data_IF_636673592302
#
_entry.id   IF_636673592302
#
_cell.length_a   1.000
_cell.length_b   1.000
_cell.length_c   1.000
_cell.angle_alpha   90.00
_cell.angle_beta   90.00
_cell.angle_gamma   90.00
#
_symmetry.space_group_name_H-M   'P 1'
#
loop_
_entity.id
_entity.type
_entity.pdbx_description
1 polymer ?
#
# COMPACT_ATOMS: atom_id res chain seq x y z
N UNK A 1 21.47 -24.38 6.88
CA UNK A 1 21.66 -23.25 6.79
C UNK A 1 22.07 -22.63 7.78
N UNK A 2 23.48 -21.91 7.95
CA UNK A 2 24.55 -21.42 9.14
C UNK A 2 24.26 -19.73 8.77
N UNK A 3 24.23 -19.19 9.61
CA UNK A 3 24.17 -17.32 9.40
C UNK A 3 25.41 -16.74 8.71
N UNK A 4 26.46 -17.96 8.42
CA UNK A 4 27.66 -17.58 7.31
C UNK A 4 27.31 -17.57 6.05
N UNK A 5 26.20 -18.31 5.75
CA UNK A 5 26.30 -19.02 4.63
C UNK A 5 24.95 -17.89 3.96
N UNK A 6 24.05 -17.14 4.54
CA UNK A 6 23.85 -15.85 4.05
C UNK A 6 24.10 -15.13 3.26
N UNK A 7 24.05 -15.28 2.13
CA UNK A 7 24.23 -13.42 1.14
C UNK A 7 23.05 -12.80 0.37
N UNK A 8 23.22 -12.17 0.38
CA UNK A 8 22.03 -11.01 0.10
C UNK A 8 21.54 -10.84 -1.56
N UNK A 9 20.50 -10.99 -1.47
CA UNK A 9 19.99 -11.28 -2.95
C UNK A 9 20.68 -10.99 -3.95
N UNK A 10 21.17 -11.55 -5.32
CA UNK A 10 21.88 -10.63 -6.16
C UNK A 10 21.62 -9.50 -7.11
N UNK A 11 22.63 -8.63 -6.80
CA UNK A 11 22.18 -7.23 -7.15
C UNK A 11 21.13 -6.26 -6.30
N UNK A 12 21.31 -6.74 -4.89
CA UNK A 12 20.49 -6.03 -3.52
C UNK A 12 21.15 -4.85 -3.50
N UNK A 13 22.59 -5.26 -3.09
CA UNK A 13 23.63 -4.34 -3.02
C UNK A 13 24.56 -3.30 -3.82
N UNK A 14 24.35 -2.25 -4.33
CA UNK A 14 25.32 -1.83 -5.16
C UNK A 14 26.59 -0.88 -4.42
N UNK A 15 27.60 -1.29 -4.75
CA UNK A 15 28.67 -0.61 -4.39
C UNK A 15 28.85 0.85 -4.79
N UNK A 16 28.70 1.71 -3.31
CA UNK A 16 28.39 3.84 -3.42
C UNK A 16 29.71 4.14 -4.06
N UNK A 17 29.09 4.94 -5.17
CA UNK A 17 30.42 5.73 -6.12
C UNK A 17 31.04 6.90 -5.18
N UNK A 18 32.45 6.68 -5.03
CA UNK A 18 32.78 7.88 -4.26
C UNK A 18 33.20 8.91 -5.66
N UNK A 19 32.65 10.40 -5.33
CA UNK A 19 32.98 11.26 -6.23
C UNK A 19 34.23 12.18 -5.57
N UNK A 20 34.53 13.31 -6.72
CA UNK A 20 35.68 14.02 -6.28
C UNK A 20 36.74 12.89 -5.31
N UNK A 21 37.32 11.89 -5.76
CA UNK A 21 38.36 11.20 -5.66
C UNK A 21 39.35 11.07 -6.33
N UNK A 22 39.21 12.00 -7.39
CA UNK A 22 40.89 11.65 -8.80
C UNK A 22 39.90 11.66 -10.29
N UNK A 23 40.57 11.49 -11.18
CA UNK A 23 40.51 11.62 -12.58
C UNK A 23 39.73 10.39 -13.40
N UNK A 24 40.58 8.91 -12.70
CA UNK A 24 39.52 8.00 -12.87
C UNK A 24 38.50 7.37 -12.54
N UNK A 25 37.64 7.91 -12.23
CA UNK A 25 36.01 8.36 -11.93
C UNK A 25 35.30 8.78 -12.59
N UNK A 26 35.74 9.41 -13.84
CA UNK A 26 35.01 10.06 -14.61
C UNK A 26 34.41 11.55 -13.76
N UNK A 27 34.10 11.26 -12.60
CA UNK A 27 33.38 12.09 -11.36
C UNK A 27 34.70 13.01 -10.51
N UNK A 28 35.74 13.31 -11.11
CA UNK A 28 37.29 13.80 -10.67
C UNK A 28 36.92 15.16 -9.57
N UNK A 29 37.86 16.12 -10.32
CA UNK A 29 37.77 17.76 -9.75
C UNK A 29 36.64 18.03 -9.15
N UNK A 30 35.74 18.14 -9.97
CA UNK A 30 34.25 19.49 -9.41
C UNK A 30 33.07 18.31 -8.83
N UNK A 31 33.81 17.30 -8.95
CA UNK A 31 32.53 16.01 -8.29
C UNK A 31 31.31 16.33 -9.00
N UNK A 32 30.96 16.20 -9.96
CA UNK A 32 30.14 16.28 -11.59
C UNK A 32 29.30 18.13 -11.31
N UNK A 33 29.65 18.88 -10.10
CA UNK A 33 29.25 20.59 -10.39
C UNK A 33 29.28 21.07 -10.85
N UNK A 34 30.26 20.90 -11.53
CA UNK A 34 30.90 22.49 -12.75
C UNK A 34 31.68 23.12 -11.65
N UNK A 35 32.42 24.25 -12.71
CA UNK A 35 33.36 25.14 -12.29
C UNK A 35 32.86 26.00 -11.23
N UNK A 36 31.83 26.98 -11.15
CA UNK A 36 31.19 28.00 -11.01
C UNK A 36 29.53 27.99 -10.51
N UNK A 37 29.04 28.71 -9.70
CA UNK A 37 27.35 28.67 -9.83
C UNK A 37 26.77 28.50 -8.57
N UNK A 38 25.93 28.72 -8.16
CA UNK A 38 24.98 28.64 -7.48
C UNK A 38 25.06 27.40 -6.37
N UNK A 39 24.91 26.11 -7.62
CA UNK A 39 25.02 24.57 -7.53
C UNK A 39 25.98 24.05 -6.96
N UNK A 40 27.17 24.57 -7.30
CA UNK A 40 28.62 24.41 -7.12
C UNK A 40 29.00 24.49 -5.83
N UNK A 41 28.76 25.53 -5.26
CA UNK A 41 29.26 26.47 -3.67
C UNK A 41 28.51 24.90 -2.50
N UNK A 42 28.66 24.96 -1.58
CA UNK A 42 28.46 24.21 -0.08
C UNK A 42 27.14 25.14 0.10
N UNK A 43 25.74 23.81 0.51
CA UNK A 43 24.73 24.63 0.53
C UNK A 43 23.85 24.92 -0.83
N UNK A 44 24.19 25.08 -1.48
CA UNK A 44 23.83 26.37 -2.87
C UNK A 44 23.00 25.68 -3.43
N UNK A 45 22.22 24.08 -3.04
CA UNK A 45 21.35 23.86 -3.90
C UNK A 45 20.01 24.31 -3.34
N UNK A 46 18.76 25.00 -4.02
CA UNK A 46 17.63 25.36 -4.36
C UNK A 46 16.71 23.85 -3.97
N UNK A 47 15.68 24.48 -3.51
CA UNK A 47 14.36 23.25 -3.81
C UNK A 47 14.18 22.98 -4.55
N UNK A 48 13.80 22.20 -5.46
CA UNK A 48 13.02 21.79 -6.40
C UNK A 48 12.15 22.64 -7.35
N UNK A 49 10.99 22.91 -6.16
CA UNK A 49 10.49 23.74 -6.89
C UNK A 49 10.14 25.55 -6.19
N UNK A 50 11.32 26.22 -6.01
CA UNK A 50 11.99 27.01 -5.98
C UNK A 50 11.74 28.07 -7.13
N UNK A 51 10.93 29.17 -6.71
CA UNK A 51 10.87 30.13 -8.25
C UNK A 51 10.92 31.63 -7.92
N UNK A 52 12.35 31.51 -7.46
CA UNK A 52 13.08 32.85 -7.48
C UNK A 52 12.78 34.44 -6.12
N UNK A 53 12.03 33.59 -5.30
CA UNK A 53 11.03 34.53 -4.13
C UNK A 53 9.49 34.65 -4.58
N UNK A 54 9.33 34.03 -5.61
CA UNK A 54 7.65 34.02 -5.90
C UNK A 54 6.92 33.18 -5.16
N UNK A 55 6.01 32.94 -4.81
CA UNK A 55 5.09 31.89 -4.11
C UNK A 55 5.15 30.30 -5.29
N UNK A 56 5.59 29.41 -4.61
CA UNK A 56 5.50 28.08 -5.74
C UNK A 56 4.35 28.02 -6.23
N UNK A 57 4.22 27.00 -7.22
CA UNK A 57 2.33 26.81 -7.65
C UNK A 57 2.03 26.04 -6.81
N UNK A 58 2.69 25.23 -5.87
CA UNK A 58 1.89 24.24 -5.07
C UNK A 58 1.09 25.39 -4.04
N UNK A 59 1.53 26.37 -3.79
CA UNK A 59 1.14 27.52 -2.60
C UNK A 59 -0.25 28.43 -3.74
N UNK A 60 0.08 28.06 -4.79
CA UNK A 60 -0.71 29.16 -5.44
C UNK A 60 -2.41 28.19 -5.58
N UNK A 61 -1.86 27.07 -6.10
CA UNK A 61 -3.13 26.14 -6.85
C UNK A 61 -3.99 26.11 -5.40
N UNK A 62 -5.61 26.67 -5.48
CA UNK A 62 -6.77 26.39 -4.33
C UNK A 62 -6.36 24.55 -4.06
N UNK A 63 -6.48 24.59 -3.07
CA UNK A 63 -6.37 23.17 -2.18
C UNK A 63 -8.12 22.23 -2.78
N UNK A 64 -8.18 21.31 -3.37
CA UNK A 64 -9.16 20.63 -3.05
C UNK A 64 -9.59 19.16 -2.51
N UNK A 65 -11.09 19.02 -2.48
CA UNK A 65 -11.62 18.20 -1.69
C UNK A 65 -11.28 18.43 0.15
N UNK A 66 -11.79 17.13 0.59
CA UNK A 66 -11.41 17.34 2.12
C UNK A 66 -11.32 15.75 2.17
N UNK A 67 -10.36 15.51 3.53
CA UNK A 67 -10.38 14.01 4.01
C UNK A 67 -11.70 13.64 5.14
N UNK A 68 -12.50 12.42 4.05
CA UNK A 68 -13.28 11.87 4.60
C UNK A 68 -13.34 10.80 6.04
N UNK A 69 -13.58 11.68 7.24
CA UNK A 69 -12.87 10.60 8.40
C UNK A 69 -13.78 9.20 8.55
N UNK A 70 -14.94 9.03 7.74
CA UNK A 70 -15.75 7.76 7.80
C UNK A 70 -15.30 7.08 6.55
N UNK A 71 -14.33 7.64 6.07
CA UNK A 71 -13.97 6.78 4.81
C UNK A 71 -14.18 5.00 5.00
N UNK A 72 -14.53 4.06 4.79
CA UNK A 72 -14.28 2.79 4.81
C UNK A 72 -13.64 2.00 4.03
N UNK A 73 -12.09 1.64 4.60
CA UNK A 73 -11.22 0.88 3.62
C UNK A 73 -11.78 -0.74 3.11
N UNK A 74 -11.43 -1.18 1.95
CA UNK A 74 -11.54 -2.78 1.80
C UNK A 74 -10.36 -3.27 1.46
N UNK A 75 -9.86 -4.40 1.79
CA UNK A 75 -9.23 -5.42 1.50
C UNK A 75 -9.62 -5.82 0.03
N UNK A 76 -9.07 -5.70 -1.29
CA UNK A 76 -10.07 -5.80 -2.52
C UNK A 76 -9.43 -6.96 -2.95
N UNK A 77 -10.18 -7.47 -3.43
CA UNK A 77 -9.79 -9.06 -4.11
C UNK A 77 -10.62 -9.66 -5.70
N UNK A 78 -9.49 -9.52 -6.42
CA UNK A 78 -10.32 -9.70 -8.04
C UNK A 78 -10.68 -11.23 -8.38
N UNK A 79 -11.91 -11.21 -9.09
CA UNK A 79 -12.21 -12.43 -9.19
C UNK A 79 -11.26 -12.90 -9.66
N UNK A 80 -10.55 -13.19 -10.95
CA UNK A 80 -9.12 -13.56 -11.50
C UNK A 80 -8.01 -14.30 -10.51
N UNK A 81 -7.91 -13.85 -9.17
CA UNK A 81 -7.28 -13.94 -8.35
C UNK A 81 -7.12 -15.37 -7.84
N UNK A 82 -9.17 -15.88 -7.57
CA UNK A 82 -9.60 -16.94 -6.67
C UNK A 82 -9.67 -18.03 -7.96
N UNK A 83 -8.89 -18.17 -9.00
CA UNK A 83 -8.66 -19.26 -9.98
C UNK A 83 -7.56 -19.96 -9.34
N UNK A 84 -6.63 -19.69 -8.34
CA UNK A 84 -5.50 -20.38 -7.54
C UNK A 84 -6.15 -21.35 -6.82
N UNK A 85 -7.56 -21.29 -6.32
CA UNK A 85 -8.22 -22.41 -5.71
C UNK A 85 -8.80 -23.75 -6.43
N UNK A 86 -9.14 -24.72 -5.51
CA UNK A 86 -9.52 -25.79 -5.91
C UNK A 86 -10.96 -25.80 -6.21
N UNK A 87 -11.75 -26.18 -7.32
CA UNK A 87 -13.05 -26.52 -7.30
C UNK A 87 -13.65 -26.90 -5.82
N UNK A 88 -14.83 -26.50 -5.54
CA UNK A 88 -15.75 -26.42 -4.57
C UNK A 88 -14.84 -26.22 -3.58
N UNK A 89 -13.89 -25.24 -3.13
CA UNK A 89 -13.09 -24.78 -1.91
C UNK A 89 -14.00 -23.49 -1.37
N UNK A 90 -14.13 -23.92 0.34
CA UNK A 90 -14.58 -22.49 0.67
C UNK A 90 -13.72 -21.22 1.08
N UNK A 91 -13.75 -20.40 0.38
CA UNK A 91 -12.82 -19.75 0.73
C UNK A 91 -12.99 -18.18 1.75
N UNK A 92 -12.64 -18.46 2.79
CA UNK A 92 -12.66 -17.64 4.03
C UNK A 92 -11.68 -16.86 4.05
N UNK A 93 -11.44 -15.48 4.84
CA UNK A 93 -10.40 -14.55 5.03
C UNK A 93 -9.15 -15.32 5.20
N UNK A 94 -9.10 -15.98 5.94
CA UNK A 94 -7.73 -16.98 6.44
C UNK A 94 -6.99 -17.69 5.28
N UNK A 95 -8.07 -18.03 4.92
CA UNK A 95 -7.51 -18.99 3.64
C UNK A 95 -6.60 -17.71 2.83
N UNK A 96 -7.47 -16.44 2.03
CA UNK A 96 -6.78 -15.31 1.22
C UNK A 96 -5.89 -14.76 2.32
N UNK A 97 -5.28 -14.87 3.27
CA UNK A 97 -4.60 -14.34 3.96
C UNK A 97 -3.22 -15.96 3.96
N UNK A 98 -3.12 -16.37 3.80
CA UNK A 98 -2.29 -17.36 4.12
C UNK A 98 -1.77 -17.85 2.51
N UNK A 99 -2.58 -17.71 1.31
CA UNK A 99 -2.32 -17.53 -0.11
C UNK A 99 -1.54 -16.13 -0.16
N UNK A 100 -2.04 -15.04 0.68
CA UNK A 100 -1.30 -13.55 0.44
C UNK A 100 -1.37 -12.75 -0.45
N UNK A 101 -3.09 -13.42 -1.10
CA UNK A 101 -4.36 -12.66 -1.81
C UNK A 101 -4.77 -11.12 -0.73
N UNK A 102 -4.68 -11.27 0.65
CA UNK A 102 -4.46 -10.18 1.35
C UNK A 102 -3.91 -10.17 2.23
N UNK A 103 -3.43 -9.52 3.32
CA UNK A 103 -2.20 -9.14 4.42
C UNK A 103 -2.85 -8.64 5.73
N UNK A 104 -3.36 -9.53 6.41
CA UNK A 104 -3.60 -8.88 8.09
C UNK A 104 -2.45 -9.68 8.91
N UNK A 105 -2.25 -9.23 9.94
CA UNK A 105 -1.62 -10.09 11.51
C UNK A 105 -2.12 -10.64 11.88
N UNK A 106 -2.64 -10.40 12.51
CA UNK A 106 -3.26 -11.14 13.86
C UNK A 106 -4.79 -11.40 14.04
N UNK A 107 -6.32 -10.45 13.06
CA UNK A 107 -7.39 -9.86 12.58
C UNK A 107 -7.56 -9.59 12.17
N UNK A 108 -7.90 -9.61 11.03
CA UNK A 108 -8.52 -9.13 9.93
C UNK A 108 -8.92 -7.64 10.38
N UNK A 109 -8.47 -6.28 10.18
CA UNK A 109 -7.99 -5.18 10.19
C UNK A 109 -9.64 -4.42 9.33
N UNK A 110 -9.55 -4.94 7.81
CA UNK A 110 -10.65 -3.95 7.01
C UNK A 110 -11.58 -4.53 6.73
N UNK A 111 -12.82 -4.85 5.73
CA UNK A 111 -13.71 -5.33 5.55
C UNK A 111 -13.04 -5.90 3.80
N UNK A 112 -13.18 -7.46 3.99
CA UNK A 112 -12.97 -7.90 2.39
C UNK A 112 -14.04 -7.46 1.02
N UNK A 113 -13.78 -6.88 0.31
CA UNK A 113 -15.04 -7.05 -1.28
C UNK A 113 -13.72 -7.18 -2.38
N UNK A 114 -14.93 -8.28 -3.14
CA UNK A 114 -14.92 -9.13 -4.25
C UNK A 114 -14.97 -7.96 -5.73
N UNK A 115 -14.08 -7.80 -5.98
CA UNK A 115 -14.24 -7.19 -7.25
C UNK A 115 -14.48 -8.54 -8.77
N UNK A 116 -15.33 -7.61 -9.62
CA UNK A 116 -15.63 -8.26 -10.81
C UNK A 116 -14.44 -8.58 -11.82
N UNK A 117 -13.32 -8.00 -11.57
CA UNK A 117 -12.74 -8.03 -12.59
C UNK A 117 -11.99 -9.32 -13.06
N UNK A 118 -11.67 -9.45 -14.52
CA UNK A 118 -10.98 -11.21 -14.70
C UNK A 118 -12.33 -11.64 -14.56
N UNK A 119 -12.16 -13.37 -15.09
CA UNK A 119 -13.15 -14.46 -15.39
C UNK A 119 -12.95 -15.52 -13.93
N UNK A 120 -14.09 -15.97 -13.64
CA UNK A 120 -13.74 -17.21 -12.76
C UNK A 120 -14.06 -18.18 -13.61
N UNK A 121 -13.37 -19.36 -13.73
CA UNK A 121 -13.26 -20.89 -14.40
C UNK A 121 -13.71 -22.25 -13.14
N UNK A 122 -13.77 -21.38 -11.70
CA UNK A 122 -13.95 -22.60 -10.81
C UNK A 122 -15.42 -22.26 -10.43
N UNK A 123 -15.81 -23.69 -9.69
CA UNK A 123 -16.91 -23.04 -8.57
C UNK A 123 -16.26 -23.03 -7.40
N UNK A 124 -16.87 -22.17 -6.72
CA UNK A 124 -16.32 -21.91 -5.67
C UNK A 124 -17.44 -21.20 -4.24
N UNK A 125 -17.10 -21.68 -3.39
CA UNK A 125 -18.02 -20.86 -2.08
C UNK A 125 -17.17 -19.78 -1.45
N UNK A 126 -17.41 -18.21 -1.71
CA UNK A 126 -17.01 -16.87 -1.36
C UNK A 126 -17.29 -16.73 0.06
N UNK A 127 -16.64 -16.83 1.18
CA UNK A 127 -17.04 -15.93 2.27
C UNK A 127 -16.54 -14.36 2.60
N UNK A 128 -16.61 -12.93 1.86
CA UNK A 128 -16.88 -11.92 2.33
C UNK A 128 -18.02 -10.53 2.74
N UNK A 129 -17.17 -10.07 2.98
CA UNK A 129 -18.26 -8.86 3.50
C UNK A 129 -18.84 -7.96 2.36
N UNK A 130 -18.53 -8.07 1.10
CA UNK A 130 -18.97 -6.92 -0.13
C UNK A 130 -18.96 -7.54 -1.31
N UNK A 131 -19.74 -7.71 -2.13
CA UNK A 131 -19.32 -8.20 -3.36
C UNK A 131 -19.77 -6.40 -4.37
N UNK A 132 -19.33 -6.57 -5.67
CA UNK A 132 -19.60 -5.65 -6.60
C UNK A 132 -20.95 -6.13 -7.21
N UNK A 133 -22.04 -5.82 -7.96
CA UNK A 133 -22.89 -6.23 -8.99
C UNK A 133 -22.35 -7.02 -9.83
N UNK A 134 -21.19 -6.55 -10.64
CA UNK A 134 -20.45 -7.73 -11.80
C UNK A 134 -20.00 -8.84 -11.07
N UNK A 135 -19.27 -8.63 -10.19
CA UNK A 135 -18.86 -10.30 -9.73
C UNK A 135 -20.11 -11.27 -9.43
N UNK A 136 -20.76 -10.37 -8.75
CA UNK A 136 -22.14 -11.08 -8.66
C UNK A 136 -22.80 -11.79 -9.87
N UNK A 137 -23.14 -11.15 -10.77
CA UNK A 137 -23.05 -11.94 -12.40
C UNK A 137 -22.58 -13.03 -13.04
N UNK A 138 -20.98 -12.73 -12.57
CA UNK A 138 -19.99 -13.97 -12.80
C UNK A 138 -19.75 -14.87 -11.60
N UNK A 139 -20.37 -14.54 -11.05
CA UNK A 139 -20.50 -16.06 -9.91
C UNK A 139 -21.88 -16.75 -10.22
N UNK A 140 -23.20 -16.27 -10.28
CA UNK A 140 -23.83 -16.88 -11.55
C UNK A 140 -23.75 -17.41 -12.84
N UNK A 141 -22.94 -17.14 -13.12
CA UNK A 141 -22.70 -17.95 -14.31
C UNK A 141 -21.60 -18.86 -14.29
N UNK A 142 -20.71 -18.88 -13.06
CA UNK A 142 -20.14 -20.42 -12.50
C UNK A 142 -20.73 -21.10 -11.63
N UNK A 143 -22.17 -21.40 -11.52
CA UNK A 143 -22.91 -21.99 -10.23
C UNK A 143 -21.96 -21.53 -8.86
N UNK A 144 -21.30 -20.51 -8.67
CA UNK A 144 -20.56 -20.15 -7.49
C UNK A 144 -21.59 -19.52 -6.26
N UNK A 145 -21.08 -19.89 -4.84
CA UNK A 145 -21.95 -19.20 -4.02
C UNK A 145 -21.52 -18.27 -3.44
N UNK A 146 -21.92 -17.16 -2.83
CA UNK A 146 -21.45 -15.99 -1.87
C UNK A 146 -22.01 -16.08 -0.48
N UNK A 147 -21.65 -16.03 0.26
CA UNK A 147 -22.02 -15.92 1.96
C UNK A 147 -21.62 -14.57 2.59
N UNK A 148 -22.27 -13.71 2.98
CA UNK A 148 -21.89 -12.43 3.21
C UNK A 148 -21.46 -12.60 4.90
N UNK A 149 -20.28 -12.04 4.93
CA UNK A 149 -19.83 -11.90 6.48
C UNK A 149 -20.63 -10.93 7.67
N UNK A 150 -20.58 -11.20 8.76
CA UNK A 150 -21.39 -9.89 9.12
C UNK A 150 -19.83 -8.57 9.29
N UNK A 151 -20.36 -7.37 9.38
CA UNK A 151 -19.37 -6.33 9.36
C UNK A 151 -18.67 -6.43 10.43
N UNK A 152 -17.72 -5.98 9.98
CA UNK A 152 -15.99 -5.29 11.21
C UNK A 152 -16.85 -4.53 12.56
N UNK A 153 -16.94 -4.93 13.35
CA UNK A 153 -16.86 -4.43 14.61
C UNK A 153 -15.61 -3.15 14.49
N UNK A 154 -16.35 -1.59 14.18
CA UNK A 154 -15.18 -0.74 14.40
C UNK A 154 -14.91 -0.46 15.94
N UNK A 155 -13.36 -1.46 16.25
CA UNK A 155 -13.35 -0.48 17.25
C UNK A 155 -13.10 1.24 17.39
N UNK A 156 -13.85 1.93 17.36
CA UNK A 156 -13.27 3.57 17.38
C UNK A 156 -12.24 3.60 18.38
N UNK A 157 -11.58 3.76 18.65
CA UNK A 157 -9.97 3.91 19.81
C UNK A 157 -10.74 5.21 20.29
N UNK A 158 -11.08 5.12 21.82
CA UNK A 158 -11.64 6.07 22.52
C UNK A 158 -10.30 7.02 22.81
N UNK A 159 -10.62 8.02 22.05
CA UNK A 159 -9.09 8.78 22.46
C UNK A 159 -9.07 9.18 23.81
N UNK A 160 -8.06 9.39 24.73
CA UNK A 160 -7.67 9.69 25.87
C UNK A 160 -7.92 10.70 26.49
N UNK A 161 -9.20 11.38 25.79
CA UNK A 161 -10.03 12.26 26.13
C UNK A 161 -10.84 12.18 26.96
N UNK A 162 -11.77 11.44 26.20
CA UNK A 162 -12.87 9.90 27.19
C UNK A 162 -12.58 9.51 27.94
N UNK A 163 -10.99 8.67 28.17
CA UNK A 163 -10.88 8.08 29.91
C UNK A 163 -10.81 9.17 30.94
N UNK A 164 -10.59 10.36 30.29
CA UNK A 164 -10.14 11.34 31.76
C UNK A 164 -11.52 12.23 32.22
N UNK A 165 -12.62 11.81 31.50
CA UNK A 165 -14.33 12.86 31.86
C UNK A 165 -14.52 11.52 32.87
N UNK A 166 -14.35 10.64 32.38
CA UNK A 166 -15.46 9.03 33.31
C UNK A 166 -14.40 9.03 34.58
N UNK A 167 -13.18 9.25 35.06
CA UNK A 167 -12.46 9.42 36.05
C UNK A 167 -12.69 10.86 37.14
N UNK A 168 -13.61 11.34 36.47
CA UNK A 168 -13.82 12.71 37.40
C UNK A 168 -15.23 12.62 37.81
N UNK A 169 -16.14 11.69 37.49
CA UNK A 169 -17.27 11.18 37.57
C UNK A 169 -17.78 10.42 38.53
N UNK A 170 -16.72 9.40 39.59
CA UNK A 170 -16.92 8.89 40.32
C UNK A 170 -15.80 9.34 41.68
#
# INVERSE_FOLDING_TARGET
MYLQELKPYPNSKKKRKRIGRGLGSGHGVTATRGTKGQKARSGGAKPPFFEGGQNPLYLRVPSKGFTNIFRKEYHIVKLESLNIFDNNTVVTPDLLNKVGLIKYKDKLDKEIKILGNGELNKTLEIHAHKITKKALKKLEKTNSKFVKLPPLKNKFKKTKKTKKIQKTAT
#
